data_IF_595845009961
#
_entry.id   IF_595845009961
#
_cell.length_a   1.000
_cell.length_b   1.000
_cell.length_c   1.000
_cell.angle_alpha   90.00
_cell.angle_beta   90.00
_cell.angle_gamma   90.00
#
_symmetry.space_group_name_H-M   'P 1'
#
loop_
_entity.id
_entity.type
_entity.pdbx_description
1 polymer ?
#
# COMPACT_ATOMS: atom_id res chain seq x y z
N UNK A 1 7.09 12.85 -20.89
CA UNK A 1 5.75 12.96 -21.70
C UNK A 1 4.99 11.84 -21.14
N UNK A 2 3.63 11.59 -20.82
CA UNK A 2 2.83 10.58 -20.99
C UNK A 2 2.47 9.92 -22.00
N UNK A 3 2.82 8.73 -22.06
CA UNK A 3 2.75 8.34 -22.96
C UNK A 3 1.73 7.29 -23.47
N UNK A 4 1.09 6.98 -22.38
CA UNK A 4 0.09 5.88 -22.17
C UNK A 4 -1.39 6.91 -21.59
N UNK A 5 -2.70 6.50 -22.12
CA UNK A 5 -3.95 6.60 -21.43
C UNK A 5 -4.08 5.25 -20.97
N UNK A 6 -4.48 4.97 -20.07
CA UNK A 6 -4.93 3.19 -19.20
C UNK A 6 -6.39 3.84 -19.31
N UNK A 7 -7.04 2.81 -20.60
CA UNK A 7 -8.16 3.02 -20.94
C UNK A 7 -8.86 1.95 -20.00
N UNK A 8 -8.74 1.32 -19.32
CA UNK A 8 -9.44 0.27 -18.52
C UNK A 8 -8.41 -0.10 -17.66
N UNK A 9 -8.52 0.67 -16.40
CA UNK A 9 -7.30 0.11 -15.00
C UNK A 9 -8.80 0.32 -13.59
N UNK A 10 -8.78 -0.79 -13.23
CA UNK A 10 -9.41 -1.17 -11.42
C UNK A 10 -8.97 -0.08 -10.85
N UNK A 11 -9.72 0.69 -10.19
CA UNK A 11 -9.14 1.63 -9.39
C UNK A 11 -10.33 1.12 -7.47
N UNK A 12 -9.56 0.86 -6.47
CA UNK A 12 -9.59 0.89 -5.49
C UNK A 12 -9.23 1.54 -4.29
N UNK A 13 -10.30 2.15 -3.69
CA UNK A 13 -9.67 3.02 -2.24
C UNK A 13 -9.94 2.03 -0.73
N UNK A 14 -9.80 2.53 -0.11
CA UNK A 14 -9.60 2.04 1.46
C UNK A 14 -8.93 2.45 2.32
N UNK A 15 -9.32 2.11 3.52
CA UNK A 15 -8.43 2.20 4.90
C UNK A 15 -8.28 0.93 5.42
N UNK A 16 -7.54 1.18 6.53
CA UNK A 16 -7.10 -0.22 7.36
C UNK A 16 -5.99 0.56 8.34
N UNK A 17 -5.94 -0.51 9.61
CA UNK A 17 -5.24 -0.11 10.64
C UNK A 17 -3.64 -0.85 10.79
N UNK A 18 -2.72 -0.59 10.66
CA UNK A 18 -1.37 -1.20 10.85
C UNK A 18 -0.60 -0.91 11.86
N UNK A 19 0.20 -1.84 12.68
CA UNK A 19 0.76 -1.47 13.64
C UNK A 19 2.15 -2.11 13.14
N UNK A 20 3.02 -1.46 14.14
CA UNK A 20 4.70 -1.94 14.02
C UNK A 20 5.32 -1.72 15.42
N UNK A 21 6.35 -2.45 15.47
CA UNK A 21 6.94 -2.86 17.17
C UNK A 21 8.78 -2.56 16.60
N UNK A 22 8.93 -0.89 16.11
CA UNK A 22 9.99 -0.60 15.68
C UNK A 22 10.69 -0.53 14.97
N UNK A 23 9.64 -0.66 13.71
CA UNK A 23 10.16 -1.10 12.30
C UNK A 23 9.27 0.42 11.63
N UNK A 24 10.77 0.88 10.39
CA UNK A 24 9.68 1.53 9.74
C UNK A 24 8.96 1.36 8.31
N UNK A 25 8.30 -0.31 8.70
CA UNK A 25 7.67 -0.64 7.52
C UNK A 25 6.59 -1.70 8.31
N UNK A 26 5.59 -1.95 7.34
CA UNK A 26 4.23 -2.81 7.85
C UNK A 26 3.97 -3.75 6.54
N UNK A 27 3.46 -4.75 6.07
CA UNK A 27 2.63 -5.52 5.42
C UNK A 27 1.40 -5.30 5.35
N UNK A 28 0.99 -4.86 4.31
CA UNK A 28 -0.46 -4.77 3.96
C UNK A 28 -1.40 -5.38 4.04
N UNK A 29 -0.38 -6.63 2.58
CA UNK A 29 -1.49 -7.56 2.56
C UNK A 29 -0.34 -8.51 1.89
N UNK A 30 0.22 -10.15 2.41
CA UNK A 30 0.63 -11.06 1.72
C UNK A 30 -0.39 -11.09 0.52
N UNK A 31 0.87 -11.77 -0.49
CA UNK A 31 0.69 -12.08 -2.12
C UNK A 31 -1.06 -12.84 -2.06
N UNK A 32 -1.65 -13.89 -1.20
CA UNK A 32 -2.16 -14.64 -1.31
C UNK A 32 -4.01 -13.14 -0.90
N UNK A 33 -3.46 -12.56 0.44
CA UNK A 33 -4.46 -11.47 0.83
C UNK A 33 -5.07 -10.59 -0.58
N UNK A 34 -3.61 -10.30 -1.24
CA UNK A 34 -3.58 -9.13 -2.48
C UNK A 34 -5.17 -9.67 -2.90
N UNK A 35 -4.47 -11.31 -3.73
CA UNK A 35 -4.87 -12.07 -4.81
C UNK A 35 -6.83 -12.20 -4.26
N UNK A 36 -6.73 -12.42 -3.02
CA UNK A 36 -8.17 -12.36 -2.72
C UNK A 36 -9.15 -11.36 -1.88
N UNK A 37 -8.13 -10.00 -2.32
CA UNK A 37 -8.67 -8.73 -1.94
C UNK A 37 -9.34 -7.97 -3.59
N UNK A 38 -8.43 -7.99 -4.27
CA UNK A 38 -8.62 -7.33 -5.50
C UNK A 38 -8.57 -8.41 -7.09
N UNK A 39 -8.72 -9.69 -6.34
CA UNK A 39 -8.98 -10.84 -7.74
C UNK A 39 -7.94 -11.42 -8.87
N UNK A 40 -6.86 -10.69 -8.88
CA UNK A 40 -5.56 -11.70 -9.13
C UNK A 40 -4.27 -11.00 -8.80
N UNK A 41 -3.71 -11.57 -8.43
CA UNK A 41 -2.17 -11.16 -7.90
C UNK A 41 -1.66 -9.82 -8.52
N UNK A 42 -0.50 -9.64 -7.72
CA UNK A 42 -0.04 -8.30 -7.99
C UNK A 42 0.81 -7.74 -8.57
N UNK A 43 0.56 -7.03 -10.01
CA UNK A 43 2.04 -6.80 -10.93
C UNK A 43 2.80 -5.92 -11.14
N UNK A 44 4.43 -5.74 -10.55
CA UNK A 44 4.72 -5.14 -9.78
C UNK A 44 5.55 -3.95 -11.13
N UNK A 45 5.60 -4.20 -12.23
CA UNK A 45 5.70 -3.79 -13.56
C UNK A 45 4.34 -2.82 -13.52
N UNK A 46 3.29 -2.78 -13.19
CA UNK A 46 1.98 -1.79 -13.77
C UNK A 46 1.40 -1.28 -12.75
N UNK A 47 1.23 -1.95 -11.47
CA UNK A 47 0.28 -1.90 -10.59
C UNK A 47 0.84 -0.87 -9.63
N UNK A 48 -0.15 -0.47 -8.79
CA UNK A 48 0.18 1.13 -8.14
C UNK A 48 -0.41 1.32 -6.79
N UNK A 49 -0.07 1.36 -5.80
CA UNK A 49 -0.49 1.24 -4.45
C UNK A 49 0.46 2.32 -3.76
N UNK A 50 -0.68 3.84 -3.98
CA UNK A 50 -0.26 4.88 -2.78
C UNK A 50 -1.42 4.74 -1.46
N UNK A 51 -0.35 5.06 -0.50
CA UNK A 51 -0.70 5.47 0.84
C UNK A 51 -0.62 6.46 1.47
N UNK A 52 -1.65 7.08 2.19
CA UNK A 52 -2.02 8.48 3.58
C UNK A 52 -1.79 8.10 4.47
N UNK A 53 -1.23 8.68 5.31
CA UNK A 53 -1.68 9.00 6.73
C UNK A 53 -2.85 9.53 6.65
N UNK A 54 -3.83 7.94 7.10
CA UNK A 54 -4.83 8.67 7.83
C UNK A 54 -5.07 8.49 9.23
N UNK A 55 -4.54 8.51 10.21
CA UNK A 55 -4.21 8.88 11.46
C UNK A 55 -4.36 10.57 11.95
N UNK A 56 -3.66 11.52 10.95
CA UNK A 56 -3.58 12.97 10.75
C UNK A 56 -2.86 13.05 12.01
N UNK A 57 -2.51 13.92 13.29
CA UNK A 57 -1.97 14.51 14.35
C UNK A 57 -1.55 13.43 15.33
N UNK A 58 -2.44 12.17 15.33
CA UNK A 58 -1.81 11.36 16.37
C UNK A 58 -1.02 10.29 16.27
N UNK A 59 -0.17 10.20 15.45
CA UNK A 59 0.53 9.12 14.86
C UNK A 59 1.41 10.00 13.59
N UNK A 60 2.62 10.47 13.97
CA UNK A 60 4.06 11.28 12.93
C UNK A 60 4.74 10.42 12.26
N UNK A 61 4.95 9.28 12.27
CA UNK A 61 5.05 8.44 11.14
C UNK A 61 4.28 8.99 9.82
N UNK A 62 5.09 9.13 8.59
CA UNK A 62 3.99 9.43 7.58
C UNK A 62 4.69 8.49 6.60
N UNK A 63 3.36 7.78 6.35
CA UNK A 63 3.98 6.69 4.69
C UNK A 63 4.83 7.74 3.65
N UNK A 64 5.48 7.20 2.47
CA UNK A 64 6.19 7.32 1.59
C UNK A 64 5.86 6.73 0.56
N UNK A 65 5.73 5.05 0.54
CA UNK A 65 5.77 4.43 -0.33
C UNK A 65 5.26 3.03 -0.03
N UNK A 66 4.66 2.46 -1.09
CA UNK A 66 4.16 1.05 -1.04
C UNK A 66 5.15 0.40 -1.97
N UNK A 67 5.35 -0.86 -1.69
CA UNK A 67 6.91 -1.35 -3.10
C UNK A 67 6.23 -3.18 -2.18
N UNK A 68 5.84 -3.65 -3.15
CA UNK A 68 6.12 -5.28 -3.52
C UNK A 68 7.33 -6.16 -3.48
N UNK A 69 7.26 -7.36 -2.32
CA UNK A 69 8.13 -8.04 -2.13
C UNK A 69 7.84 -9.60 -3.01
N UNK A 70 8.36 -10.11 -3.87
CA UNK A 70 8.14 -10.97 -4.69
C UNK A 70 7.99 -12.70 -3.93
N UNK A 71 6.84 -13.39 -3.69
CA UNK A 71 6.42 -14.41 -2.93
C UNK A 71 6.54 -14.26 -1.02
N UNK A 72 6.57 -13.11 -1.26
CA UNK A 72 5.73 -12.31 0.41
C UNK A 72 4.36 -11.51 0.55
N UNK A 73 4.53 -10.32 -0.34
CA UNK A 73 3.48 -9.36 -0.13
C UNK A 73 4.25 -8.02 -0.50
N UNK A 74 2.92 -7.21 -0.28
CA UNK A 74 3.03 -5.45 -0.39
C UNK A 74 3.15 -4.46 1.20
N UNK A 75 4.32 -3.92 1.04
CA UNK A 75 4.60 -3.12 2.40
C UNK A 75 4.35 -1.79 1.96
N UNK A 76 3.75 -1.19 3.08
CA UNK A 76 4.11 0.57 3.41
C UNK A 76 5.19 0.68 4.18
N UNK A 77 6.08 1.93 3.90
CA UNK A 77 7.33 2.39 4.51
C UNK A 77 6.28 3.80 4.70
N UNK A 78 7.51 4.17 6.08
CA UNK A 78 7.11 5.24 6.31
C UNK A 78 9.15 5.82 6.28
N UNK A 79 8.74 7.19 7.15
CA UNK A 79 9.86 8.20 7.16
C UNK A 79 10.45 8.57 8.26
N UNK A 80 9.88 7.11 9.36
CA UNK A 80 10.69 6.88 10.41
C UNK A 80 10.16 5.51 11.41
N UNK A 81 11.02 5.06 11.99
CA UNK A 81 10.47 3.77 12.57
C UNK A 81 9.16 4.43 13.91
N UNK A 82 8.08 3.26 13.73
CA UNK A 82 7.10 3.74 15.02
C UNK A 82 6.58 2.52 15.68
N UNK A 83 5.97 2.80 16.97
CA UNK A 83 5.27 1.69 17.42
C UNK A 83 3.59 2.04 17.99
N UNK A 84 3.16 0.60 17.70
CA UNK A 84 1.26 0.77 18.02
C UNK A 84 0.91 1.49 16.64
N UNK A 85 -0.36 1.61 16.80
CA UNK A 85 -1.28 1.73 15.94
C UNK A 85 -1.10 2.96 14.85
N UNK A 86 -1.46 3.19 13.28
CA UNK A 86 -1.73 4.20 12.56
C UNK A 86 -3.04 3.45 11.43
N UNK A 87 -3.51 4.59 11.06
CA UNK A 87 -4.47 4.16 10.24
C UNK A 87 -3.82 4.87 9.21
N UNK A 88 -4.36 3.88 7.47
CA UNK A 88 -3.56 4.46 6.63
C UNK A 88 -4.37 4.18 5.48
N UNK A 89 -4.76 5.40 4.62
CA UNK A 89 -5.58 5.67 3.23
C UNK A 89 -5.06 4.73 2.09
N UNK A 90 -5.12 4.13 1.37
CA UNK A 90 -4.92 3.61 0.05
C UNK A 90 -5.57 3.92 -0.98
N UNK A 91 -4.88 4.13 -1.96
CA UNK A 91 -5.52 3.62 -3.62
C UNK A 91 -4.64 2.50 -3.94
N UNK A 92 -5.63 1.69 -4.34
CA UNK A 92 -4.83 0.61 -5.48
C UNK A 92 -5.04 0.94 -7.33
N UNK A 93 -4.14 0.77 -7.94
CA UNK A 93 -4.14 0.97 -9.47
C UNK A 93 -4.08 -0.42 -9.67
N UNK A 94 -4.65 -1.43 -10.45
CA UNK A 94 -4.59 -2.14 -11.17
C UNK A 94 -4.46 -2.22 -12.94
N UNK A 95 -3.25 -2.17 -13.54
CA UNK A 95 -3.38 -1.38 -14.70
C UNK A 95 -3.86 -2.81 -15.60
N UNK A 96 -4.46 -2.65 -16.81
CA UNK A 96 -4.72 -3.41 -18.04
C UNK A 96 -3.66 -4.68 -17.68
#
# INVERSE_FOLDING_TARGET
SVSQIIRSGKFFTGSTVVSSSGHNYVRLWTDAQFKATFGRNYDGAKDYVGIMNGAGKDNGANPYCASHWYGDGVYAYFDRSFSGPIRLNYLVILAP
#
